data_IF_299403927765
#
_entry.id   IF_299403927765
#
_cell.length_a   1.000
_cell.length_b   1.000
_cell.length_c   1.000
_cell.angle_alpha   90.00
_cell.angle_beta   90.00
_cell.angle_gamma   90.00
#
_symmetry.space_group_name_H-M   'P 1'
#
loop_
_entity.id
_entity.type
_entity.pdbx_description
1 polymer ?
#
# COMPACT_ATOMS: atom_id res chain seq x y z
N UNK A 1 10.59 4.20 -0.73
CA UNK A 1 9.31 4.60 0.18
C UNK A 1 8.21 4.17 -0.55
N UNK A 2 6.95 3.40 0.43
CA UNK A 2 5.72 2.94 0.29
C UNK A 2 5.17 3.46 1.12
N UNK A 3 3.41 2.65 0.84
CA UNK A 3 2.16 3.42 2.05
C UNK A 3 2.99 3.50 3.45
N UNK A 4 2.55 4.95 4.44
CA UNK A 4 2.53 5.16 5.85
C UNK A 4 1.18 4.40 6.13
N UNK A 5 0.30 4.05 5.45
CA UNK A 5 -0.70 2.78 5.94
C UNK A 5 -0.77 1.21 6.24
N UNK A 6 0.78 1.00 5.44
CA UNK A 6 1.36 -0.30 5.54
C UNK A 6 2.68 -0.20 6.63
N UNK A 7 2.87 0.94 6.68
CA UNK A 7 4.50 0.60 7.41
C UNK A 7 4.08 0.50 9.29
N UNK A 8 4.89 -0.56 9.40
CA UNK A 8 5.10 -1.05 11.33
C UNK A 8 5.47 -0.08 11.84
N UNK A 9 6.76 0.34 11.08
CA UNK A 9 7.85 0.76 11.78
C UNK A 9 7.00 2.64 12.31
N UNK A 10 6.24 3.03 11.53
CA UNK A 10 5.75 5.05 11.90
C UNK A 10 4.22 4.45 12.55
N UNK A 11 3.94 3.40 13.04
CA UNK A 11 2.73 3.23 13.35
C UNK A 11 2.45 3.17 15.18
N UNK A 12 1.74 4.99 15.28
CA UNK A 12 1.98 5.05 16.67
C UNK A 12 0.53 4.96 17.39
N UNK A 13 -0.57 4.81 16.71
CA UNK A 13 -1.82 4.39 17.01
C UNK A 13 -2.38 3.31 16.61
N UNK A 14 -3.57 2.51 17.06
CA UNK A 14 -4.32 0.84 16.92
C UNK A 14 -5.09 1.65 15.68
N UNK A 15 -5.89 0.46 15.26
CA UNK A 15 -7.18 0.66 14.43
C UNK A 15 -7.21 0.15 12.90
N UNK A 16 -8.52 0.62 12.32
CA UNK A 16 -8.48 -0.19 10.71
C UNK A 16 -7.74 -1.46 9.84
N UNK A 17 -7.49 -1.89 11.22
CA UNK A 17 -6.53 -3.68 11.32
C UNK A 17 -7.05 -4.28 9.59
N UNK A 18 -8.15 -4.13 8.99
CA UNK A 18 -8.49 -4.61 8.32
C UNK A 18 -8.00 -3.57 6.46
N UNK A 19 -7.86 -2.33 6.62
CA UNK A 19 -7.83 -2.04 6.30
C UNK A 19 -6.12 -1.85 6.03
N UNK A 20 -5.50 -2.07 6.96
CA UNK A 20 -3.67 -1.67 6.85
C UNK A 20 -3.01 -2.67 6.59
N UNK A 21 -3.65 -4.35 6.81
CA UNK A 21 -3.06 -5.51 6.72
C UNK A 21 -2.50 -5.82 4.99
N UNK A 22 -3.54 -5.70 4.18
CA UNK A 22 -3.54 -5.58 2.74
C UNK A 22 -2.26 -4.71 2.31
N UNK A 23 -1.75 -3.32 2.88
CA UNK A 23 -1.01 -2.64 2.66
C UNK A 23 0.68 -2.69 3.20
N UNK A 24 0.23 -3.40 4.66
CA UNK A 24 1.91 -3.75 5.03
C UNK A 24 2.16 -5.27 3.93
N UNK A 25 1.24 -5.94 3.80
CA UNK A 25 1.35 -7.31 2.78
C UNK A 25 2.04 -7.05 1.60
N UNK A 26 1.03 -5.61 0.62
CA UNK A 26 1.54 -5.12 -0.51
C UNK A 26 3.11 -4.46 -0.56
N UNK A 27 3.46 -3.97 0.95
CA UNK A 27 5.02 -3.22 0.91
C UNK A 27 6.13 -4.61 0.94
N UNK A 28 5.65 -5.64 1.48
CA UNK A 28 6.98 -6.89 2.42
C UNK A 28 6.81 -7.48 0.47
N UNK A 29 5.80 -7.66 -0.06
CA UNK A 29 5.94 -8.61 -1.52
C UNK A 29 6.50 -7.69 -2.72
N UNK A 30 6.47 -6.00 -2.55
CA UNK A 30 7.38 -5.35 -3.39
C UNK A 30 8.50 -5.20 -3.03
N UNK A 31 9.24 -5.23 -2.04
CA UNK A 31 10.45 -5.25 -1.59
C UNK A 31 10.96 -6.93 -1.85
N UNK A 32 10.14 -7.58 -1.60
CA UNK A 32 10.85 -9.55 -2.25
C UNK A 32 10.93 -9.23 -3.77
N UNK A 33 9.78 -8.94 -4.11
CA UNK A 33 10.07 -8.18 -6.29
C UNK A 33 11.18 -7.65 -6.37
N UNK A 34 11.75 -6.76 -5.87
CA UNK A 34 12.69 -5.95 -5.92
C UNK A 34 13.90 -6.57 -6.05
N UNK A 35 14.31 -7.58 -4.67
CA UNK A 35 15.46 -8.13 -4.35
C UNK A 35 15.74 -9.02 -5.72
N UNK A 36 14.22 -10.25 -5.82
CA UNK A 36 14.38 -11.10 -6.88
C UNK A 36 14.67 -10.50 -8.45
N UNK A 37 14.01 -9.42 -8.75
CA UNK A 37 14.35 -8.83 -9.94
C UNK A 37 15.69 -7.99 -9.86
N UNK A 38 16.33 -7.90 -9.32
CA UNK A 38 17.47 -6.94 -9.02
C UNK A 38 18.62 -7.84 -10.12
N UNK A 39 18.69 -9.13 -9.78
CA UNK A 39 19.92 -9.43 -11.09
C UNK A 39 19.15 -9.21 -12.50
N UNK A 40 18.21 -9.38 -12.77
CA UNK A 40 17.47 -8.50 -14.15
C UNK A 40 17.73 -7.42 -14.72
N UNK A 41 17.89 -6.72 -13.20
CA UNK A 41 18.11 -5.01 -14.01
C UNK A 41 16.93 -4.43 -13.31
N UNK A 42 15.90 -4.86 -13.49
CA UNK A 42 13.98 -4.51 -13.31
C UNK A 42 13.92 -3.98 -12.22
N UNK A 43 13.45 -2.57 -12.42
CA UNK A 43 13.10 -1.66 -11.36
C UNK A 43 11.52 -1.90 -10.79
N UNK A 44 11.47 -2.31 -9.14
CA UNK A 44 10.34 -2.08 -8.62
C UNK A 44 9.37 -0.85 -7.96
N UNK A 45 8.64 -0.35 -8.45
CA UNK A 45 8.22 0.93 -7.60
C UNK A 45 6.47 0.60 -7.26
N UNK A 46 6.37 1.10 -6.17
CA UNK A 46 5.36 0.84 -5.32
C UNK A 46 4.64 2.48 -4.82
N UNK A 47 3.67 2.54 -5.35
CA UNK A 47 3.03 4.06 -5.54
C UNK A 47 1.23 3.61 -4.32
N UNK A 48 1.59 4.19 -3.29
CA UNK A 48 -0.06 4.33 -2.43
C UNK A 48 -0.63 5.80 -3.09
N UNK A 49 -2.18 5.83 -4.04
CA UNK A 49 -2.35 7.00 -3.76
C UNK A 49 -3.01 7.58 -2.61
N UNK A 50 -3.03 8.56 -2.27
CA UNK A 50 -4.23 9.31 -1.37
C UNK A 50 -5.68 8.74 -1.18
N UNK A 51 -6.61 9.67 -0.83
CA UNK A 51 -7.49 9.36 -1.10
C UNK A 51 -8.44 9.67 -2.65
N UNK A 52 -8.79 8.69 -3.57
CA UNK A 52 -8.68 8.93 -4.83
C UNK A 52 -10.42 9.18 -5.33
N UNK A 53 -10.55 9.77 -5.72
CA UNK A 53 -12.02 9.99 -6.25
C UNK A 53 -12.45 8.76 -7.37
N UNK A 54 -12.89 7.80 -7.17
CA UNK A 54 -12.94 6.41 -7.64
C UNK A 54 -14.49 6.38 -7.21
N UNK A 55 -14.98 5.02 -7.93
CA UNK A 55 -16.40 3.98 -7.58
C UNK A 55 -15.67 3.60 -5.84
N UNK A 56 -14.48 3.59 -6.07
CA UNK A 56 -13.88 2.71 -4.78
C UNK A 56 -14.15 3.34 -2.80
N UNK A 57 -14.28 4.32 -3.56
CA UNK A 57 -14.81 5.37 -2.05
C UNK A 57 -16.19 5.34 -1.90
N UNK A 58 -16.85 5.31 -0.28
CA UNK A 58 -17.94 5.17 0.14
C UNK A 58 -19.05 6.47 -0.31
N UNK A 59 -18.64 6.98 -1.12
CA UNK A 59 -19.26 8.62 -1.47
C UNK A 59 -20.51 7.85 -2.39
N UNK A 60 -21.15 7.81 -2.05
CA UNK A 60 -22.62 7.30 -2.05
C UNK A 60 -23.29 8.32 -3.35
N UNK A 61 -23.46 7.85 -4.36
CA UNK A 61 -24.05 8.20 -5.51
C UNK A 61 -25.43 8.03 -5.17
N UNK A 62 -25.79 9.06 -5.11
CA UNK A 62 -27.44 9.70 -4.76
C UNK A 62 -27.74 9.61 -6.24
N UNK A 63 -29.00 9.15 -6.88
CA UNK A 63 -29.72 9.44 -8.05
C UNK A 63 -31.17 9.70 -7.17
#
# INVERSE_FOLDING_TARGET
MSSRVGSIADKSFGGSYAYRAPNAAVNSIGKSMAMDLKVKGVVVVLMHPGYVKTGLGSGRRIR
#
